data_IF_598565613355
#
_entry.id   IF_598565613355
#
_cell.length_a   1.000
_cell.length_b   1.000
_cell.length_c   1.000
_cell.angle_alpha   90.00
_cell.angle_beta   90.00
_cell.angle_gamma   90.00
#
_symmetry.space_group_name_H-M   'P 1'
#
loop_
_entity.id
_entity.type
_entity.pdbx_description
1 polymer ?
#
# COMPACT_ATOMS: atom_id res chain seq x y z
N UNK A 1 -44.49 -40.46 25.91
CA UNK A 1 -44.08 -39.21 26.04
C UNK A 1 -43.40 -39.18 25.04
N UNK A 2 -43.71 -37.64 24.01
CA UNK A 2 -42.73 -37.47 22.65
C UNK A 2 -41.95 -36.83 23.56
N UNK A 3 -40.81 -36.54 22.88
CA UNK A 3 -40.26 -35.26 21.79
C UNK A 3 -38.98 -35.24 22.33
N UNK A 4 -37.72 -34.69 21.37
CA UNK A 4 -38.06 -33.96 20.06
C UNK A 4 -36.42 -34.07 19.12
N UNK A 5 -36.54 -33.79 18.09
CA UNK A 5 -35.41 -34.17 17.39
C UNK A 5 -34.48 -32.61 17.56
N UNK A 6 -33.08 -32.77 16.62
CA UNK A 6 -32.42 -31.98 15.74
C UNK A 6 -31.35 -32.48 15.35
N UNK A 7 -31.35 -33.06 14.18
CA UNK A 7 -30.12 -33.32 13.08
C UNK A 7 -30.07 -31.73 12.32
N UNK A 8 -29.07 -31.56 12.67
CA UNK A 8 -28.58 -30.01 11.51
C UNK A 8 -27.65 -30.67 10.51
N UNK A 9 -28.19 -30.86 9.61
CA UNK A 9 -27.59 -30.73 8.25
C UNK A 9 -28.06 -29.54 7.56
N UNK A 10 -26.62 -28.92 7.19
CA UNK A 10 -26.58 -27.75 6.55
C UNK A 10 -25.65 -28.02 5.07
N UNK A 11 -26.84 -28.39 4.19
CA UNK A 11 -25.41 -28.48 2.94
C UNK A 11 -26.24 -27.38 2.23
N UNK A 12 -25.27 -26.34 1.52
CA UNK A 12 -25.62 -25.55 0.73
C UNK A 12 -24.58 -25.81 -0.59
N UNK A 13 -24.90 -25.68 -1.90
CA UNK A 13 -23.94 -25.32 -2.90
C UNK A 13 -24.08 -23.74 -3.54
N UNK A 14 -23.15 -23.44 -3.62
CA UNK A 14 -22.33 -22.08 -4.59
C UNK A 14 -21.48 -22.67 -5.48
N UNK A 15 -21.35 -22.63 -6.73
CA UNK A 15 -21.29 -21.78 -7.79
C UNK A 15 -20.09 -21.35 -7.57
N UNK A 16 -19.62 -22.06 -8.91
CA UNK A 16 -17.92 -21.22 -9.49
C UNK A 16 -17.87 -19.81 -9.87
N UNK A 17 -16.75 -19.66 -9.25
CA UNK A 17 -16.26 -17.91 -9.58
C UNK A 17 -14.61 -18.46 -10.22
N UNK A 18 -14.09 -18.09 -11.74
CA UNK A 18 -12.84 -18.22 -11.91
C UNK A 18 -12.26 -17.60 -10.92
N UNK A 19 -10.52 -17.53 -10.70
CA UNK A 19 -9.65 -16.60 -10.18
C UNK A 19 -10.06 -15.53 -10.98
N UNK A 20 -10.42 -14.26 -11.30
CA UNK A 20 -10.63 -12.91 -11.97
C UNK A 20 -8.76 -12.66 -11.76
N UNK A 21 -8.83 -12.10 -12.92
CA UNK A 21 -7.15 -12.21 -13.34
C UNK A 21 -7.14 -10.75 -12.29
N UNK A 22 -6.03 -11.05 -10.96
CA UNK A 22 -5.63 -9.89 -10.68
C UNK A 22 -4.88 -9.61 -11.25
N UNK A 23 -5.48 -8.33 -12.20
CA UNK A 23 -4.70 -7.23 -12.54
C UNK A 23 -3.57 -6.53 -11.76
N UNK A 24 -2.32 -6.99 -12.29
CA UNK A 24 -1.15 -6.66 -11.52
C UNK A 24 -0.98 -5.01 -11.23
N UNK A 25 -1.80 -4.33 -10.40
CA UNK A 25 -1.59 -3.46 -10.21
C UNK A 25 -0.24 -3.26 -10.14
N UNK A 26 0.75 -2.04 -10.68
CA UNK A 26 2.19 -1.82 -10.36
C UNK A 26 2.05 -1.88 -8.68
N UNK A 27 2.62 -2.65 -7.87
CA UNK A 27 2.96 -2.75 -6.56
C UNK A 27 3.92 -2.18 -6.10
N UNK A 28 3.03 -0.86 -5.92
CA UNK A 28 4.16 -0.16 -5.37
C UNK A 28 5.05 -0.02 -4.02
N UNK A 29 6.32 -0.05 -4.42
CA UNK A 29 7.67 -0.65 -2.96
C UNK A 29 7.58 0.18 -1.96
N UNK A 30 7.18 -0.43 -0.83
CA UNK A 30 7.62 0.62 0.07
C UNK A 30 8.89 0.61 0.66
N UNK A 31 9.47 1.83 1.07
CA UNK A 31 10.66 2.33 0.76
C UNK A 31 10.83 3.15 2.25
N UNK A 32 11.60 3.18 2.82
CA UNK A 32 12.18 3.29 3.84
C UNK A 32 13.30 4.01 4.15
N UNK A 33 13.77 5.59 4.56
CA UNK A 33 14.82 6.31 4.16
C UNK A 33 15.08 7.20 5.72
N UNK A 34 16.50 7.82 6.38
CA UNK A 34 16.30 8.28 7.07
C UNK A 34 15.62 10.06 7.42
N UNK A 35 15.31 10.73 8.75
CA UNK A 35 14.51 11.26 8.57
C UNK A 35 15.05 12.56 8.58
N UNK A 36 16.38 12.45 8.25
CA UNK A 36 17.61 13.58 7.93
C UNK A 36 17.27 15.04 7.40
N UNK A 37 16.96 16.12 7.99
CA UNK A 37 16.60 17.07 7.73
C UNK A 37 15.49 17.27 6.82
N UNK A 38 14.75 15.89 6.31
CA UNK A 38 13.29 15.67 5.38
C UNK A 38 12.13 15.40 6.33
N UNK A 39 11.63 16.37 5.50
CA UNK A 39 10.03 17.08 5.62
C UNK A 39 9.26 15.82 4.89
N UNK A 40 8.03 15.77 5.53
CA UNK A 40 6.68 14.84 5.03
C UNK A 40 6.63 15.93 3.42
N UNK A 41 6.37 16.86 3.49
CA UNK A 41 6.31 18.14 2.44
C UNK A 41 7.08 17.77 1.51
N UNK A 42 8.65 18.07 1.79
CA UNK A 42 9.49 17.99 0.71
C UNK A 42 9.44 16.10 -0.01
N UNK A 43 9.04 15.72 0.85
CA UNK A 43 9.23 13.81 0.00
C UNK A 43 8.07 13.97 -0.39
N UNK A 44 6.68 14.90 -0.39
CA UNK A 44 5.52 14.24 -0.87
C UNK A 44 5.71 15.37 -2.80
N UNK A 45 6.29 16.00 -2.10
CA UNK A 45 6.58 17.25 -3.51
C UNK A 45 7.53 16.48 -4.51
N UNK A 46 8.55 15.84 -3.76
CA UNK A 46 9.62 14.98 -4.85
C UNK A 46 8.96 13.76 -5.41
N UNK A 47 7.66 12.92 -4.24
CA UNK A 47 7.23 11.73 -5.40
C UNK A 47 6.01 12.29 -6.43
N UNK A 48 5.22 13.27 -6.00
CA UNK A 48 4.33 14.17 -7.19
C UNK A 48 5.09 14.17 -8.22
N UNK A 49 6.61 15.09 -8.14
CA UNK A 49 6.87 15.63 -9.58
C UNK A 49 7.77 14.17 -9.70
N UNK A 50 8.31 13.43 -9.48
CA UNK A 50 8.53 11.69 -9.84
C UNK A 50 7.63 11.06 -10.37
N UNK A 51 6.57 10.97 -9.81
CA UNK A 51 5.50 10.04 -10.62
C UNK A 51 4.37 11.12 -10.83
N UNK A 52 4.11 11.85 -11.52
CA UNK A 52 2.94 12.69 -12.12
C UNK A 52 1.51 12.43 -12.37
N UNK A 53 1.83 10.20 -12.87
CA UNK A 53 1.14 9.79 -13.50
C UNK A 53 0.51 8.54 -12.32
N UNK A 54 0.76 8.78 -10.98
CA UNK A 54 0.22 8.15 -9.87
C UNK A 54 -0.85 8.26 -9.44
N UNK A 55 -1.92 6.96 -9.81
CA UNK A 55 -3.58 7.05 -9.35
C UNK A 55 -3.54 7.57 -7.75
N UNK A 56 -3.66 8.36 -7.74
CA UNK A 56 -3.92 9.19 -6.71
C UNK A 56 -1.99 9.79 -5.75
N UNK A 57 -2.34 11.23 -5.56
CA UNK A 57 -0.90 11.64 -5.28
C UNK A 57 -1.06 11.49 -3.84
N UNK A 58 -2.15 10.57 -3.24
CA UNK A 58 -1.93 10.10 -1.83
C UNK A 58 -0.37 8.58 -1.69
N UNK A 59 0.43 9.35 -1.81
CA UNK A 59 1.81 8.31 -1.17
C UNK A 59 1.42 8.11 0.18
N UNK A 60 1.52 7.01 0.15
CA UNK A 60 1.37 6.18 1.76
C UNK A 60 2.29 6.79 2.71
N UNK A 61 2.92 7.79 2.57
CA UNK A 61 3.83 8.77 3.78
C UNK A 61 4.14 8.34 5.18
N UNK A 62 4.58 7.80 6.09
CA UNK A 62 4.58 7.67 7.63
C UNK A 62 6.00 7.97 8.09
N UNK A 63 5.92 8.26 8.90
CA UNK A 63 7.39 8.79 10.20
C UNK A 63 7.07 7.91 11.30
N UNK A 64 8.15 7.01 11.43
CA UNK A 64 8.32 6.28 12.60
C UNK A 64 9.66 6.23 13.25
N UNK A 65 10.00 6.34 14.40
CA UNK A 65 11.34 5.83 14.46
C UNK A 65 12.42 6.39 14.11
N UNK A 66 12.02 8.07 13.76
CA UNK A 66 13.12 8.96 12.53
C UNK A 66 13.41 8.29 10.71
N UNK A 67 12.36 7.76 10.57
CA UNK A 67 12.78 7.01 9.62
C UNK A 67 10.98 7.02 8.60
N UNK A 68 11.46 7.36 7.30
CA UNK A 68 10.06 7.86 6.73
C UNK A 68 10.27 6.52 5.65
N UNK A 69 8.85 5.95 6.36
CA UNK A 69 8.30 4.99 4.90
C UNK A 69 7.44 5.56 4.36
N UNK A 70 7.49 5.44 3.03
CA UNK A 70 6.57 5.68 1.56
C UNK A 70 6.16 4.40 0.77
N UNK A 71 4.83 4.29 -0.26
CA UNK A 71 5.48 3.10 -1.08
C UNK A 71 5.50 4.13 -2.32
N UNK A 72 6.40 3.76 -3.49
CA UNK A 72 6.14 4.27 -4.57
C UNK A 72 6.38 3.13 -5.76
N UNK A 73 6.03 3.65 -7.03
CA UNK A 73 5.94 3.12 -8.13
C UNK A 73 7.44 2.24 -8.63
N UNK A 74 8.76 3.28 -8.25
CA UNK A 74 10.22 2.97 -8.77
C UNK A 74 10.38 3.39 -7.37
N UNK A 75 12.07 3.07 -7.41
CA UNK A 75 12.95 3.24 -5.93
C UNK A 75 13.32 4.63 -6.58
N UNK A 76 13.40 5.49 -5.06
CA UNK A 76 13.87 6.54 -4.66
C UNK A 76 14.82 6.43 -4.24
N UNK A 77 15.90 7.41 -4.81
CA UNK A 77 17.72 6.81 -4.51
C UNK A 77 18.02 7.59 -3.03
N UNK A 78 19.09 7.49 -2.61
CA UNK A 78 19.35 8.09 -1.80
C UNK A 78 19.55 10.17 -1.97
N UNK A 79 20.57 9.93 -3.40
CA UNK A 79 20.94 11.06 -3.54
C UNK A 79 19.17 12.23 -3.90
N UNK A 80 18.53 11.45 -4.91
CA UNK A 80 17.46 11.98 -4.60
C UNK A 80 16.77 12.99 -3.61
N UNK A 81 16.67 12.18 -2.82
CA UNK A 81 16.23 12.52 -0.95
C UNK A 81 17.38 13.30 -0.44
N UNK A 82 18.56 13.66 -0.59
CA UNK A 82 19.70 14.52 -0.31
C UNK A 82 19.55 15.94 -0.56
N UNK A 83 19.02 15.73 -2.42
CA UNK A 83 19.11 17.11 -3.04
C UNK A 83 18.01 17.77 -2.37
N UNK A 84 16.66 16.92 -2.20
CA UNK A 84 15.03 17.91 -1.66
C UNK A 84 15.68 18.46 0.27
N UNK A 85 16.87 17.41 0.87
CA UNK A 85 16.84 18.17 2.02
C UNK A 85 17.51 18.85 2.50
N UNK A 86 18.02 19.53 1.22
CA UNK A 86 18.48 20.97 1.04
C UNK A 86 18.03 22.23 1.13
#
# INVERSE_FOLDING_TARGET
>A
MSFLERTFSFASSLSSSPPSQLSSRPMCRRQDTDAHYLTRAKLQGLLESKFPNHPGKDFHIRLFQNVWSFDAPEEVTQAELEAIAE
#
